data_IF_381150772181
#
_entry.id   IF_381150772181
#
_cell.length_a   1.000
_cell.length_b   1.000
_cell.length_c   1.000
_cell.angle_alpha   90.00
_cell.angle_beta   90.00
_cell.angle_gamma   90.00
#
_symmetry.space_group_name_H-M   'P 1'
#
loop_
_entity.id
_entity.type
_entity.pdbx_description
1 polymer ?
#
# COMPACT_ATOMS: atom_id res chain seq x y z
N UNK A 1 4.41 16.77 -15.10
CA UNK A 1 3.38 16.68 -14.33
C UNK A 1 3.68 14.86 -14.02
N UNK A 2 4.28 14.41 -12.80
CA UNK A 2 4.58 13.02 -12.73
C UNK A 2 3.89 12.12 -12.40
N UNK A 3 3.81 10.92 -13.00
CA UNK A 3 2.81 10.09 -13.37
C UNK A 3 2.92 9.26 -12.43
N UNK A 4 1.99 8.20 -11.42
CA UNK A 4 2.26 7.03 -10.27
C UNK A 4 1.25 6.30 -11.08
N UNK A 5 1.35 4.78 -11.41
CA UNK A 5 0.77 3.80 -11.88
C UNK A 5 0.54 3.26 -10.11
N UNK A 6 -0.72 2.52 -9.88
CA UNK A 6 -1.33 1.87 -8.72
C UNK A 6 -1.38 0.33 -9.13
N UNK A 7 -1.05 -0.52 -8.57
CA UNK A 7 -1.01 -2.06 -8.67
C UNK A 7 -1.75 -2.23 -6.96
N UNK A 8 -2.88 -2.59 -6.56
CA UNK A 8 -3.21 -2.48 -4.96
C UNK A 8 -4.18 -3.59 -4.99
N UNK A 9 -4.10 -4.37 -3.78
CA UNK A 9 -5.27 -5.16 -3.15
C UNK A 9 -6.74 -5.45 -3.40
N UNK A 10 -6.46 -3.85 -3.33
CA UNK A 10 -8.47 -3.09 -3.34
C UNK A 10 -8.07 -1.99 -3.40
N UNK A 11 -9.76 -1.57 -3.65
CA UNK A 11 -9.96 0.21 -4.08
C UNK A 11 -9.68 1.08 -2.77
N UNK A 12 -9.78 0.91 -1.75
CA UNK A 12 -9.57 1.15 -0.19
C UNK A 12 -7.76 1.21 -0.31
N UNK A 13 -7.02 0.50 -0.77
CA UNK A 13 -5.49 0.83 -0.83
C UNK A 13 -5.01 1.79 -1.77
N UNK A 14 -5.91 2.08 -2.96
CA UNK A 14 -5.51 2.65 -3.96
C UNK A 14 -5.95 4.73 -3.38
N UNK A 15 -7.28 4.68 -2.83
CA UNK A 15 -7.23 5.94 -2.22
C UNK A 15 -6.39 6.36 -0.96
N UNK A 16 -5.82 5.46 -0.50
CA UNK A 16 -4.93 5.75 0.81
C UNK A 16 -3.65 6.11 0.45
N UNK A 17 -3.33 5.30 -0.51
CA UNK A 17 -1.54 5.70 -1.68
C UNK A 17 -1.96 7.09 -2.18
N UNK A 18 -2.81 7.08 -3.06
CA UNK A 18 -3.57 8.41 -3.57
C UNK A 18 -2.83 9.58 -2.83
N UNK A 19 -3.52 9.36 -1.65
CA UNK A 19 -3.76 11.05 -0.64
C UNK A 19 -2.18 10.73 -0.11
N UNK A 20 -1.75 9.88 0.08
CA UNK A 20 -0.34 9.63 0.89
C UNK A 20 0.77 10.37 -0.36
N UNK A 21 0.74 10.11 -1.49
CA UNK A 21 1.72 10.94 -2.55
C UNK A 21 1.32 12.01 -2.93
N UNK A 22 0.01 12.27 -2.71
CA UNK A 22 -0.27 13.58 -3.03
C UNK A 22 0.31 14.42 -1.65
N UNK A 23 0.11 13.85 -0.49
CA UNK A 23 0.63 14.53 0.34
C UNK A 23 2.04 14.59 0.89
N UNK A 24 3.02 13.52 -0.08
CA UNK A 24 4.68 13.57 0.20
C UNK A 24 4.87 14.42 -0.88
N UNK A 25 4.09 14.80 -2.00
CA UNK A 25 5.08 15.43 -3.20
C UNK A 25 4.26 16.79 -3.16
N UNK A 26 3.20 17.27 -2.31
CA UNK A 26 2.71 18.51 -1.99
C UNK A 26 3.80 19.70 -1.53
N UNK A 27 4.01 20.85 -2.20
CA UNK A 27 5.17 21.67 -2.26
C UNK A 27 6.50 21.33 -2.63
N UNK A 28 6.58 20.33 -2.62
CA UNK A 28 8.27 19.34 -3.00
C UNK A 28 8.66 19.56 -4.68
N UNK A 29 7.46 19.39 -5.49
CA UNK A 29 7.75 20.06 -6.97
C UNK A 29 6.27 20.94 -7.22
N UNK A 30 6.98 21.78 -8.21
CA UNK A 30 6.18 22.44 -9.12
C UNK A 30 4.74 22.74 -9.88
N UNK A 31 4.86 21.29 -10.03
CA UNK A 31 3.86 20.45 -10.69
C UNK A 31 3.09 19.65 -9.48
N UNK A 32 1.77 19.07 -9.50
CA UNK A 32 1.38 18.23 -9.12
C UNK A 32 1.69 16.87 -9.87
N UNK A 33 1.29 16.06 -8.97
CA UNK A 33 1.28 14.42 -9.22
C UNK A 33 0.13 14.19 -10.19
N UNK A 34 0.18 12.72 -11.06
CA UNK A 34 -0.83 12.28 -11.28
C UNK A 34 -0.99 10.63 -10.71
N UNK A 35 -1.83 10.17 -10.48
CA UNK A 35 -2.13 8.84 -9.61
C UNK A 35 -3.30 7.96 -10.40
N UNK A 36 -2.77 6.81 -11.16
CA UNK A 36 -3.42 5.97 -12.10
C UNK A 36 -3.75 5.11 -11.60
N UNK A 37 -5.01 4.19 -11.13
CA UNK A 37 -5.10 2.86 -10.51
C UNK A 37 -5.25 1.89 -11.68
N UNK A 38 -4.55 0.77 -11.61
CA UNK A 38 -3.93 -0.38 -12.56
C UNK A 38 -5.30 -1.46 -12.35
N UNK A 39 -4.98 -2.19 -11.08
CA UNK A 39 -5.65 -2.82 -10.45
C UNK A 39 -5.30 -2.80 -8.90
N UNK A 40 -7.19 -3.29 -8.45
CA UNK A 40 -8.23 -2.76 -9.23
C UNK A 40 -8.67 -1.54 -10.49
N UNK A 41 -9.42 -1.91 -11.30
CA UNK A 41 -9.63 -0.55 -12.09
C UNK A 41 -10.74 0.15 -11.28
N UNK A 42 -11.23 1.33 -11.32
CA UNK A 42 -12.01 2.21 -10.42
C UNK A 42 -13.43 2.17 -11.12
N UNK A 43 -13.45 1.78 -12.58
CA UNK A 43 -14.92 1.61 -13.35
C UNK A 43 -15.33 0.22 -13.08
N UNK A 44 -14.35 -0.68 -12.64
CA UNK A 44 -15.17 -1.99 -11.76
C UNK A 44 -16.30 -1.70 -10.58
N UNK A 45 -17.62 -1.26 -11.08
CA UNK A 45 -18.61 -1.43 -10.23
C UNK A 45 -18.83 -2.39 -9.37
N UNK A 46 -17.83 -4.22 -9.96
CA UNK A 46 -18.06 -5.07 -9.81
C UNK A 46 -17.27 -5.80 -8.98
N UNK A 47 -17.28 -5.67 -7.22
CA UNK A 47 -17.22 -6.57 -6.10
C UNK A 47 -18.15 -6.65 -6.05
N UNK A 48 -19.33 -6.93 -6.82
CA UNK A 48 -20.44 -8.14 -6.79
C UNK A 48 -20.44 -9.03 -7.47
N UNK A 49 -19.31 -9.28 -8.49
CA UNK A 49 -19.27 -10.30 -9.43
C UNK A 49 -18.04 -11.11 -9.75
N UNK A 50 -16.80 -10.77 -8.88
CA UNK A 50 -15.88 -12.07 -8.40
C UNK A 50 -16.81 -12.92 -7.93
N UNK A 51 -16.49 -14.40 -7.50
CA UNK A 51 -17.10 -15.12 -6.39
C UNK A 51 -16.37 -14.94 -5.43
N UNK A 52 -16.69 -14.43 -4.21
CA UNK A 52 -15.88 -14.44 -3.08
C UNK A 52 -14.88 -15.25 -2.70
N UNK A 53 -14.56 -16.78 -3.23
CA UNK A 53 -14.23 -17.69 -3.19
C UNK A 53 -12.77 -18.28 -3.82
N UNK A 54 -12.58 -16.96 -4.98
CA UNK A 54 -11.45 -17.40 -5.62
C UNK A 54 -10.70 -16.83 -5.76
N UNK A 55 -9.90 -16.14 -5.50
CA UNK A 55 -8.79 -15.00 -5.41
C UNK A 55 -9.01 -14.30 -4.15
N UNK A 56 -7.93 -14.23 -3.16
CA UNK A 56 -7.56 -13.06 -2.44
C UNK A 56 -7.02 -11.92 -2.86
N UNK A 57 -7.07 -10.56 -2.43
CA UNK A 57 -6.55 -9.55 -2.78
C UNK A 57 -5.10 -9.47 -3.11
N UNK A 58 -4.28 -9.95 -2.45
CA UNK A 58 -2.70 -9.93 -2.99
C UNK A 58 -2.74 -11.00 -4.07
N UNK A 59 -3.68 -11.98 -3.90
CA UNK A 59 -3.42 -12.98 -5.24
C UNK A 59 -2.79 -12.41 -6.60
N UNK A 60 -4.49 -11.42 -6.68
CA UNK A 60 -4.80 -10.45 -8.00
C UNK A 60 -3.45 -9.41 -8.01
N UNK A 61 -3.13 -9.33 -7.30
CA UNK A 61 -1.63 -8.24 -7.25
C UNK A 61 -0.57 -8.99 -8.17
N UNK A 62 -0.15 -10.37 -7.69
CA UNK A 62 0.72 -10.88 -7.97
C UNK A 62 0.43 -11.56 -9.15
N UNK A 63 -0.66 -11.76 -9.53
CA UNK A 63 -1.28 -12.60 -10.92
C UNK A 63 -0.92 -11.06 -12.16
N UNK A 64 -1.45 -9.94 -11.60
CA UNK A 64 -1.01 -8.40 -12.46
C UNK A 64 0.77 -8.79 -12.65
N UNK A 65 1.29 -8.50 -11.66
CA UNK A 65 2.51 -8.44 -12.03
C UNK A 65 3.28 -9.37 -12.76
N UNK A 66 2.94 -10.84 -13.19
CA UNK A 66 2.82 -11.60 -13.73
C UNK A 66 2.59 -11.54 -15.58
N UNK A 67 1.92 -10.98 -15.33
CA UNK A 67 1.26 -9.71 -17.19
C UNK A 67 2.72 -9.15 -17.59
N UNK A 68 3.83 -9.10 -17.94
CA UNK A 68 4.19 -8.37 -18.48
C UNK A 68 4.26 -7.70 -19.25
N UNK A 69 3.40 -7.84 -20.23
CA UNK A 69 3.18 -6.83 -21.65
C UNK A 69 2.17 -5.71 -20.39
N UNK A 70 1.63 -5.80 -19.50
CA UNK A 70 0.75 -4.81 -18.47
C UNK A 70 1.46 -4.10 -17.51
N UNK A 71 2.98 -4.78 -17.47
CA UNK A 71 3.92 -3.80 -16.60
C UNK A 71 4.71 -3.12 -17.82
N UNK A 72 5.11 -3.42 -18.54
CA UNK A 72 5.78 -2.71 -19.90
C UNK A 72 4.67 -1.65 -20.40
N UNK A 73 3.98 -1.87 -20.42
CA UNK A 73 2.66 -0.70 -20.82
C UNK A 73 2.55 -0.03 -19.73
N UNK A 74 1.97 -0.47 -18.50
CA UNK A 74 1.94 0.71 -17.21
C UNK A 74 3.18 1.42 -17.03
N UNK A 75 4.49 1.46 -17.40
CA UNK A 75 6.06 1.96 -16.95
C UNK A 75 6.36 2.36 -18.68
N UNK A 76 5.37 2.33 -19.58
CA UNK A 76 5.45 3.15 -20.74
C UNK A 76 4.71 4.62 -21.00
N UNK A 77 3.23 3.91 -20.33
CA UNK A 77 2.89 5.57 -19.98
C UNK A 77 3.18 6.34 -18.45
N UNK A 78 3.54 5.18 -17.46
CA UNK A 78 3.33 6.70 -16.51
C UNK A 78 5.14 6.27 -16.13
N UNK A 79 5.40 7.30 -15.33
CA UNK A 79 6.89 7.62 -14.69
C UNK A 79 6.95 6.63 -13.52
N UNK A 80 6.27 6.17 -12.63
CA UNK A 80 6.36 5.33 -11.45
C UNK A 80 5.50 4.28 -11.71
N UNK A 81 5.87 3.09 -11.44
CA UNK A 81 4.75 1.98 -10.98
C UNK A 81 5.58 1.68 -9.48
N UNK A 82 3.81 1.58 -8.30
CA UNK A 82 3.85 1.31 -6.91
C UNK A 82 2.78 -0.16 -6.85
N UNK A 83 3.16 -0.87 -6.25
CA UNK A 83 2.66 -2.11 -5.89
C UNK A 83 2.66 -2.08 -4.19
N UNK A 84 1.50 -2.43 -3.56
CA UNK A 84 0.68 -2.54 -2.57
C UNK A 84 0.56 -3.89 -2.37
N UNK A 85 0.90 -4.81 -1.44
CA UNK A 85 0.61 -5.63 -0.69
C UNK A 85 0.60 -5.57 0.77
N UNK A 86 -0.26 -6.40 1.46
CA UNK A 86 -1.07 -6.38 2.90
C UNK A 86 0.38 -7.73 3.09
N UNK A 87 0.86 -7.73 4.16
CA UNK A 87 1.54 -9.07 4.91
C UNK A 87 0.69 -9.95 6.05
N UNK A 88 -0.24 -9.45 6.17
CA UNK A 88 -1.11 -10.92 7.26
C UNK A 88 -1.06 -11.70 6.77
N UNK A 89 -1.80 -12.21 5.00
CA UNK A 89 -1.57 -13.68 4.08
C UNK A 89 -0.06 -14.34 4.40
N UNK A 90 0.49 -13.71 5.17
CA UNK A 90 2.55 -14.20 4.94
C UNK A 90 2.62 -15.60 4.56
N UNK A 91 1.66 -16.20 5.86
CA UNK A 91 1.81 -17.51 5.92
C UNK A 91 0.91 -18.40 5.43
N UNK A 92 0.18 -17.96 4.22
CA UNK A 92 -0.59 -18.54 3.18
C UNK A 92 0.38 -19.31 1.85
N UNK A 93 0.43 -20.70 1.48
CA UNK A 93 1.00 -20.97 0.53
C UNK A 93 1.97 -20.61 -0.94
N UNK A 94 0.62 -19.93 -1.20
CA UNK A 94 0.96 -19.29 -2.37
C UNK A 94 1.66 -17.78 -2.07
N UNK A 95 1.32 -17.08 -1.18
CA UNK A 95 2.35 -15.88 -0.41
C UNK A 95 3.60 -16.74 -0.27
N UNK A 96 3.63 -17.28 0.30
CA UNK A 96 5.42 -17.94 0.95
C UNK A 96 6.12 -17.17 1.72
N UNK A 97 5.53 -15.81 2.41
CA UNK A 97 6.43 -15.23 3.14
C UNK A 97 6.10 -14.86 4.55
N UNK A 98 6.44 -16.32 5.50
CA UNK A 98 6.23 -16.54 6.96
C UNK A 98 6.43 -14.82 7.97
N UNK A 99 5.67 -14.62 8.88
CA UNK A 99 5.59 -13.72 9.56
C UNK A 99 6.56 -13.74 10.38
N UNK A 100 7.07 -15.29 10.62
CA UNK A 100 7.83 -15.62 12.05
C UNK A 100 9.13 -16.41 11.20
N UNK A 101 10.41 -15.86 11.97
CA UNK A 101 11.42 -17.22 11.91
C UNK A 101 11.86 -17.70 13.32
N UNK A 102 11.82 -19.11 13.24
CA UNK A 102 12.12 -19.48 14.82
C UNK A 102 11.16 -18.99 15.72
N UNK A 103 9.75 -19.06 15.27
CA UNK A 103 8.97 -18.48 16.41
C UNK A 103 8.67 -17.21 16.95
N UNK A 104 9.87 -16.61 16.38
CA UNK A 104 10.08 -15.12 16.58
C UNK A 104 9.40 -14.31 15.84
N UNK A 105 9.06 -13.16 15.53
CA UNK A 105 8.45 -12.12 14.61
C UNK A 105 9.48 -11.28 13.95
N UNK A 106 9.48 -11.49 12.98
CA UNK A 106 10.52 -11.07 11.77
C UNK A 106 10.74 -9.65 11.74
N UNK A 107 11.90 -8.85 12.22
CA UNK A 107 12.26 -7.33 11.81
C UNK A 107 11.53 -6.69 10.40
N UNK A 108 11.07 -5.54 10.66
CA UNK A 108 10.15 -4.92 9.78
C UNK A 108 10.61 -4.88 8.63
N UNK A 109 11.69 -4.12 8.41
CA UNK A 109 12.66 -4.36 7.14
C UNK A 109 13.32 -5.52 6.77
N UNK A 110 13.34 -6.55 7.21
CA UNK A 110 13.61 -7.92 6.95
C UNK A 110 12.23 -8.68 6.25
N UNK A 111 11.03 -8.71 6.89
CA UNK A 111 10.01 -8.80 6.09
C UNK A 111 9.27 -8.17 4.66
N UNK A 112 9.65 -6.93 4.82
CA UNK A 112 9.51 -5.76 4.04
C UNK A 112 10.32 -6.23 2.57
N UNK A 113 11.69 -6.47 2.98
CA UNK A 113 12.57 -7.03 2.11
C UNK A 113 12.25 -8.02 1.63
N UNK A 114 11.73 -8.83 2.38
CA UNK A 114 11.71 -10.83 1.91
C UNK A 114 9.76 -10.68 0.68
N UNK A 115 8.91 -9.58 1.24
CA UNK A 115 8.06 -9.12 0.34
C UNK A 115 8.62 -8.98 -0.95
N UNK A 116 9.02 -7.90 -1.06
CA UNK A 116 9.54 -6.83 -2.55
C UNK A 116 10.07 -8.41 -3.00
N UNK A 117 11.09 -9.19 -2.51
CA UNK A 117 11.75 -10.44 -3.35
C UNK A 117 10.81 -10.99 -3.85
N UNK A 118 9.67 -11.34 -3.08
CA UNK A 118 8.62 -12.05 -3.48
C UNK A 118 7.65 -11.50 -4.81
N UNK A 119 7.33 -10.25 -4.34
CA UNK A 119 6.69 -9.58 -6.07
C UNK A 119 8.10 -9.92 -7.03
N UNK A 120 8.99 -9.59 -7.09
CA UNK A 120 10.01 -9.41 -7.78
C UNK A 120 10.69 -10.39 -8.72
N UNK A 121 9.87 -11.67 -8.21
CA UNK A 121 9.94 -13.01 -8.44
C UNK A 121 8.71 -13.00 -9.55
N UNK A 122 7.67 -12.84 -9.03
CA UNK A 122 6.64 -12.53 -10.36
C UNK A 122 7.09 -11.81 -11.10
N UNK A 123 8.07 -10.65 -11.32
CA UNK A 123 7.98 -9.95 -12.69
C UNK A 123 9.71 -10.79 -13.63
N UNK A 124 9.59 -10.59 -14.73
CA UNK A 124 10.58 -11.22 -15.51
C UNK A 124 11.48 -10.59 -15.02
N UNK A 125 13.04 -10.80 -15.24
CA UNK A 125 13.77 -10.78 -15.03
C UNK A 125 14.21 -9.27 -15.55
N UNK A 126 14.10 -9.77 -16.82
CA UNK A 126 14.45 -8.52 -17.72
C UNK A 126 13.92 -7.11 -17.87
N UNK A 127 12.13 -7.11 -17.88
CA UNK A 127 11.68 -5.96 -17.31
C UNK A 127 11.98 -5.17 -15.93
N UNK A 128 12.26 -6.51 -14.57
CA UNK A 128 12.77 -5.79 -13.61
C UNK A 128 14.05 -5.24 -13.65
N UNK A 129 14.85 -5.67 -14.04
CA UNK A 129 16.65 -4.67 -14.52
C UNK A 129 16.28 -3.78 -15.94
N UNK A 130 15.45 -3.44 -16.40
CA UNK A 130 15.06 -2.98 -17.12
C UNK A 130 14.30 -1.00 -16.36
N UNK A 131 12.94 -1.31 -15.29
CA UNK A 131 12.45 -0.50 -14.60
C UNK A 131 12.75 -0.28 -12.62
N UNK A 132 13.95 -1.50 -12.57
CA UNK A 132 13.81 -1.21 -11.58
C UNK A 132 13.67 -0.20 -10.70
N UNK A 133 14.32 0.82 -11.24
CA UNK A 133 14.61 2.52 -10.45
C UNK A 133 13.00 2.86 -10.67
N UNK A 134 11.76 2.14 -11.07
CA UNK A 134 10.91 3.20 -11.88
C UNK A 134 9.54 2.22 -10.64
N UNK A 135 9.98 0.82 -10.09
CA UNK A 135 8.86 0.40 -9.69
C UNK A 135 8.94 0.14 -8.11
N UNK A 136 8.09 0.88 -7.13
CA UNK A 136 8.24 0.82 -6.05
C UNK A 136 7.25 0.21 -5.24
N UNK A 137 7.67 -0.07 -3.81
CA UNK A 137 6.98 -1.24 -3.20
C UNK A 137 6.32 -0.58 -1.92
N UNK A 138 4.66 -1.03 -2.00
CA UNK A 138 4.11 -0.28 -0.48
C UNK A 138 3.78 -1.20 0.42
N UNK A 139 4.90 -2.11 0.49
CA UNK A 139 4.68 -3.37 1.65
C UNK A 139 4.20 -2.94 3.00
N UNK A 140 2.86 -3.08 3.31
CA UNK A 140 2.67 -2.40 4.44
C UNK A 140 2.34 -3.92 5.34
N UNK A 141 2.84 -3.77 6.69
CA UNK A 141 3.28 -4.75 7.34
C UNK A 141 1.52 -5.06 8.34
N UNK A 142 1.56 -5.86 8.28
CA UNK A 142 0.26 -6.88 8.74
C UNK A 142 -1.01 -5.79 7.91
N UNK A 143 -1.42 -4.92 7.87
CA UNK A 143 -2.37 -4.31 7.06
C UNK A 143 -2.02 -2.38 6.38
N UNK A 144 -2.99 -1.82 5.62
CA UNK A 144 -2.94 -0.90 5.37
C UNK A 144 -3.17 -0.21 6.86
N UNK A 145 -4.17 -0.57 7.73
CA UNK A 145 -4.89 -0.07 8.52
C UNK A 145 -3.80 0.34 9.82
N UNK A 146 -2.77 -0.56 9.49
CA UNK A 146 -1.37 0.05 10.46
C UNK A 146 -1.26 1.42 10.14
N UNK A 147 -1.22 1.76 8.89
CA UNK A 147 -0.55 3.16 8.32
C UNK A 147 -1.66 4.31 8.80
N UNK A 148 -2.79 3.98 8.84
CA UNK A 148 -4.07 4.92 9.17
C UNK A 148 -3.84 5.06 9.92
N UNK A 149 -4.06 4.20 11.34
CA UNK A 149 -4.16 4.10 12.95
C UNK A 149 -3.36 5.66 12.88
N UNK A 150 -2.25 5.67 13.17
CA UNK A 150 -1.30 7.15 13.48
C UNK A 150 -2.48 8.25 13.62
N UNK A 151 -3.12 8.52 12.54
CA UNK A 151 -4.22 9.39 12.19
C UNK A 151 -5.23 9.50 13.21
N UNK A 152 -5.71 8.54 13.58
CA UNK A 152 -6.91 8.60 14.52
C UNK A 152 -6.58 8.58 15.58
N UNK A 153 -5.92 7.79 16.21
CA UNK A 153 -5.25 7.57 18.12
C UNK A 153 -4.40 8.74 18.45
N UNK A 154 -4.72 8.95 19.60
CA UNK A 154 -4.13 10.20 20.24
C UNK A 154 -2.66 9.94 21.00
N UNK A 155 -2.74 8.53 21.71
CA UNK A 155 -1.84 7.76 22.38
C UNK A 155 -0.67 7.58 21.42
N UNK A 156 0.55 8.16 21.79
CA UNK A 156 1.84 7.89 21.25
C UNK A 156 2.10 6.18 21.39
N UNK A 157 1.79 5.56 22.46
CA UNK A 157 2.34 4.01 22.23
C UNK A 157 1.16 2.93 21.32
N UNK A 158 -0.05 3.74 21.33
CA UNK A 158 -1.33 3.00 20.54
C UNK A 158 -1.00 3.66 19.09
N UNK A 159 -0.31 4.76 18.72
CA UNK A 159 0.10 4.81 17.32
C UNK A 159 0.68 3.67 16.64
N UNK A 160 1.98 3.72 17.49
CA UNK A 160 3.15 2.59 17.22
C UNK A 160 3.01 1.27 17.04
N UNK A 161 1.06 1.19 16.98
CA UNK A 161 0.95 -0.24 17.16
C UNK A 161 1.13 -1.32 15.96
N UNK A 162 1.20 -2.28 15.72
CA UNK A 162 1.14 -3.27 14.57
C UNK A 162 0.69 -4.15 13.92
N UNK A 163 0.23 -4.88 15.71
CA UNK A 163 -0.75 -5.99 15.19
C UNK A 163 -2.17 -5.44 15.47
N UNK A 164 -3.66 -6.04 14.80
CA UNK A 164 -4.88 -6.13 14.97
C UNK A 164 -5.24 -4.41 14.91
N UNK A 165 -4.63 -3.66 14.02
CA UNK A 165 -4.41 -2.35 13.33
C UNK A 165 -6.29 -1.79 12.96
N UNK A 166 -7.02 -2.97 12.12
CA UNK A 166 -8.22 -2.59 11.56
C UNK A 166 -9.15 -2.39 13.03
N UNK A 167 -8.93 -3.06 13.81
CA UNK A 167 -10.00 -3.31 15.36
C UNK A 167 -9.75 -1.84 16.32
N UNK A 168 -8.46 -1.43 15.65
CA UNK A 168 -7.47 -0.36 16.68
C UNK A 168 -7.95 0.91 16.18
N UNK A 169 -7.92 0.74 14.78
CA UNK A 169 -8.40 1.77 13.86
C UNK A 169 -10.04 2.53 14.18
N UNK A 170 -10.79 0.91 13.80
CA UNK A 170 -12.61 1.09 14.17
C UNK A 170 -12.82 1.49 15.48
N UNK A 171 -12.31 1.06 16.70
CA UNK A 171 -12.16 2.10 18.21
C UNK A 171 -11.58 2.93 18.07
N UNK A 172 -10.76 3.72 17.27
CA UNK A 172 -10.65 4.91 17.28
C UNK A 172 -11.31 5.77 16.52
N UNK A 173 -11.56 5.28 15.89
CA UNK A 173 -13.00 5.91 14.34
C UNK A 173 -14.11 6.11 14.86
N UNK A 174 -15.02 5.31 16.10
CA UNK A 174 -15.70 5.08 16.73
C UNK A 174 -15.70 6.70 18.20
N UNK A 175 -14.78 6.38 18.63
CA UNK A 175 -14.33 8.01 19.45
C UNK A 175 -14.62 9.50 18.42
N UNK A 176 -14.62 9.28 17.42
CA UNK A 176 -15.04 10.67 16.58
C UNK A 176 -16.28 10.21 15.58
N UNK A 177 -17.34 9.04 16.19
CA UNK A 177 -18.40 8.87 15.43
C UNK A 177 -18.21 8.52 14.00
N UNK A 178 -17.01 8.02 13.57
CA UNK A 178 -17.34 7.38 12.37
C UNK A 178 -17.61 6.11 12.15
N UNK A 179 -18.44 5.47 11.81
CA UNK A 179 -18.51 4.04 11.27
C UNK A 179 -17.95 3.37 10.35
N UNK A 180 -16.54 2.71 10.62
CA UNK A 180 -15.94 2.01 10.17
C UNK A 180 -16.43 0.83 8.92
N UNK A 181 -16.40 1.41 7.75
CA UNK A 181 -17.08 0.01 6.22
C UNK A 181 -15.39 -0.02 5.26
N UNK A 182 -15.22 -1.12 4.91
CA UNK A 182 -14.27 -1.21 3.73
C UNK A 182 -14.54 -0.74 2.87
N UNK A 183 -15.01 0.68 2.78
CA UNK A 183 -15.14 0.84 1.37
C UNK A 183 -14.54 2.65 0.70
N UNK A 184 -15.13 2.88 0.29
CA UNK A 184 -13.97 3.67 -1.14
C UNK A 184 -14.46 5.08 -0.25
N UNK A 185 -16.08 5.50 -0.06
CA UNK A 185 -16.16 6.89 1.03
C UNK A 185 -15.49 6.92 2.37
N UNK A 186 -15.42 5.65 3.31
CA UNK A 186 -14.73 5.39 4.31
C UNK A 186 -13.42 5.81 4.29
N UNK A 187 -12.72 5.17 3.26
CA UNK A 187 -11.15 5.03 3.32
C UNK A 187 -10.43 6.64 2.78
N UNK A 188 -11.39 7.17 1.89
CA UNK A 188 -11.34 8.47 1.21
C UNK A 188 -11.17 9.53 2.85
N UNK A 189 -12.12 9.68 3.73
CA UNK A 189 -12.35 10.41 4.48
C UNK A 189 -11.26 10.54 5.74
N UNK A 190 -11.07 9.28 5.94
CA UNK A 190 -9.80 8.18 7.41
C UNK A 190 -8.83 9.04 6.08
N UNK A 191 -8.19 8.57 5.63
CA UNK A 191 -7.07 8.90 4.91
C UNK A 191 -6.56 10.18 4.61
N UNK A 192 -7.64 11.40 4.27
CA UNK A 192 -7.98 12.35 4.03
C UNK A 192 -6.58 13.26 4.27
N UNK A 193 -6.18 13.02 6.05
CA UNK A 193 -5.21 13.64 6.58
C UNK A 193 -3.80 13.82 5.83
N UNK A 194 -3.49 12.45 5.18
CA UNK A 194 -2.36 12.39 4.75
C UNK A 194 -2.52 13.25 3.53
N UNK A 195 -3.21 13.77 2.68
CA UNK A 195 -3.11 15.08 1.95
C UNK A 195 -2.02 16.34 2.37
N UNK A 196 -1.97 16.49 3.89
CA UNK A 196 -0.81 17.83 4.04
C UNK A 196 0.61 16.87 4.62
N UNK A 197 1.06 17.02 4.11
CA UNK A 197 3.18 16.86 4.35
C UNK A 197 3.28 16.89 5.63
N UNK A 198 2.89 17.55 6.69
CA UNK A 198 3.18 17.10 7.79
C UNK A 198 2.50 16.10 8.45
N UNK A 199 1.60 15.52 8.04
CA UNK A 199 0.86 14.72 8.57
C UNK A 199 1.46 13.32 8.17
N UNK A 200 2.14 13.00 6.88
CA UNK A 200 3.13 12.33 6.11
C UNK A 200 4.74 12.17 6.77
N UNK A 201 4.82 13.51 6.77
CA UNK A 201 6.07 13.38 7.54
C UNK A 201 6.36 12.61 9.52
N UNK A 202 5.32 13.21 10.07
CA UNK A 202 4.63 12.83 11.39
C UNK A 202 4.80 11.00 11.56
N UNK A 203 4.36 10.65 9.95
CA UNK A 203 3.55 9.17 10.30
C UNK A 203 4.65 8.40 10.12
N UNK A 204 5.73 8.94 9.52
CA UNK A 204 7.55 7.86 9.72
C UNK A 204 7.78 7.67 11.66
N UNK A 205 7.62 8.56 12.22
CA UNK A 205 7.95 8.05 13.53
C UNK A 205 7.10 6.76 14.29
N UNK A 206 5.98 6.48 13.59
CA UNK A 206 4.82 5.80 14.06
C UNK A 206 4.82 4.57 13.66
N UNK A 207 5.16 4.36 12.38
CA UNK A 207 4.95 3.04 11.57
C UNK A 207 6.70 2.91 10.78
N UNK A 208 7.53 2.54 10.74
CA UNK A 208 8.62 1.88 9.98
C UNK A 208 8.58 1.22 8.02
N UNK A 209 7.18 0.39 8.34
CA UNK A 209 6.68 -0.26 7.24
C UNK A 209 6.68 1.08 6.06
N UNK A 210 5.48 2.10 6.55
CA UNK A 210 5.24 3.47 6.19
C UNK A 210 6.80 4.21 6.18
N UNK A 211 7.31 4.35 6.63
CA UNK A 211 9.03 5.12 6.64
C UNK A 211 9.92 4.53 5.52
N UNK A 212 9.69 3.32 5.39
CA UNK A 212 10.57 2.47 4.70
C UNK A 212 9.74 2.78 2.99
N UNK A 213 8.83 2.45 2.81
CA UNK A 213 7.88 3.20 1.33
C UNK A 213 7.96 4.79 1.56
N UNK A 214 7.78 5.63 2.22
CA UNK A 214 8.53 7.08 1.79
C UNK A 214 9.26 7.31 1.60
N UNK A 215 10.57 6.93 2.46
CA UNK A 215 11.92 7.15 1.91
C UNK A 215 12.59 6.43 0.61
N UNK A 216 11.64 5.27 -0.06
CA UNK A 216 12.14 4.67 -1.11
C UNK A 216 11.41 5.68 -2.42
N UNK A 217 10.71 6.96 -2.00
CA UNK A 217 9.81 7.42 -2.98
C UNK A 217 11.08 8.28 -3.87
N UNK A 218 10.74 8.65 -4.73
CA UNK A 218 11.76 9.21 -5.40
C UNK A 218 11.71 11.19 -5.27
N UNK A 219 12.37 11.36 -5.71
CA UNK A 219 12.72 13.08 -5.57
C UNK A 219 12.72 13.58 -6.62
N UNK A 220 11.52 14.38 -7.11
CA UNK A 220 11.16 15.05 -7.78
C UNK A 220 11.52 16.51 -8.08
#
# INVERSE_FOLDING_TARGET
MTTFALITEGITDQIALELILEGHYRGKTDQDIDVEPLQPTRDATDQSRLPSDAFGGWELVLEYCSLHDRIHEALAFNDYLVIQIDTDCGEEVNYGVPLTIDGAERAIPDLVEAVRARIIACLSPELHETYKGRILFAICVHSLECWLLPLHERQGDKKRKTHACADKLQRALARKTINFAKDYDTYRDIALEYRKANHVARNLEFNESFAIFINDLPVL
#
